data_IF_523076640358
#
_entry.id   IF_523076640358
#
_cell.length_a   1.000
_cell.length_b   1.000
_cell.length_c   1.000
_cell.angle_alpha   90.00
_cell.angle_beta   90.00
_cell.angle_gamma   90.00
#
_symmetry.space_group_name_H-M   'P 1'
#
loop_
_entity.id
_entity.type
_entity.pdbx_description
1 polymer ?
#
# COMPACT_ATOMS: atom_id res chain seq x y z
N UNK A 1 -17.03 11.27 29.25
CA UNK A 1 -16.87 9.92 28.33
C UNK A 1 -16.07 9.81 27.21
N UNK A 2 -16.01 10.63 25.89
CA UNK A 2 -15.29 10.62 24.88
C UNK A 2 -13.80 10.55 25.03
N UNK A 3 -13.15 11.36 25.60
CA UNK A 3 -11.62 11.02 25.89
C UNK A 3 -11.37 9.70 26.67
N UNK A 4 -11.79 9.32 27.41
CA UNK A 4 -11.84 7.62 28.06
C UNK A 4 -11.83 6.62 26.62
N UNK A 5 -12.80 6.61 25.98
CA UNK A 5 -12.92 5.64 24.32
C UNK A 5 -11.71 6.03 23.57
N UNK A 6 -11.36 7.03 23.35
CA UNK A 6 -10.08 7.68 22.39
C UNK A 6 -8.74 6.86 22.65
N UNK A 7 -8.71 6.74 24.29
CA UNK A 7 -7.09 6.71 25.07
C UNK A 7 -7.30 5.13 24.88
N UNK A 8 -8.70 4.35 25.30
CA UNK A 8 -8.71 2.80 25.08
C UNK A 8 -8.95 2.21 23.34
N UNK A 9 -9.38 3.04 22.37
CA UNK A 9 -9.03 2.61 21.23
C UNK A 9 -7.63 2.78 20.90
N UNK A 10 -6.51 4.03 21.11
CA UNK A 10 -5.30 3.87 20.99
C UNK A 10 -4.47 2.70 21.25
N UNK A 11 -4.62 2.63 22.97
CA UNK A 11 -4.20 1.28 23.40
C UNK A 11 -4.42 0.11 23.10
N UNK A 12 -5.50 -0.30 22.60
CA UNK A 12 -6.25 -1.49 22.31
C UNK A 12 -5.54 -1.65 20.68
N UNK A 13 -5.19 -0.87 19.57
CA UNK A 13 -5.09 -0.89 18.72
C UNK A 13 -3.34 -1.44 18.76
N UNK A 14 -2.83 -0.39 19.41
CA UNK A 14 -1.64 -0.44 19.96
C UNK A 14 -0.62 -1.93 20.68
N UNK A 15 -1.12 -2.45 21.32
CA UNK A 15 -1.07 -3.71 21.92
C UNK A 15 -1.37 -4.86 21.20
N UNK A 16 -2.71 -4.94 20.30
CA UNK A 16 -2.50 -5.52 18.96
C UNK A 16 -1.73 -5.64 17.77
N UNK A 17 -1.31 -4.23 17.99
CA UNK A 17 -0.14 -4.53 16.89
C UNK A 17 1.48 -4.74 17.52
N UNK A 18 1.62 -4.65 19.02
CA UNK A 18 3.08 -5.10 19.51
C UNK A 18 2.52 -6.56 19.14
N UNK A 19 1.73 -7.39 20.21
CA UNK A 19 1.74 -8.49 20.30
C UNK A 19 1.63 -9.81 18.70
N UNK A 20 1.53 -8.98 17.80
CA UNK A 20 1.85 -9.20 16.02
C UNK A 20 3.31 -10.28 15.88
N UNK A 21 2.71 -11.18 15.91
CA UNK A 21 3.85 -12.29 15.57
C UNK A 21 4.44 -11.68 14.53
N UNK A 22 6.26 -12.10 14.49
CA UNK A 22 7.03 -11.77 12.94
C UNK A 22 6.81 -12.79 11.89
N UNK A 23 5.79 -13.72 12.23
CA UNK A 23 5.29 -14.70 10.88
C UNK A 23 3.81 -13.83 10.50
N UNK A 24 3.06 -13.60 11.03
CA UNK A 24 1.88 -12.81 10.72
C UNK A 24 2.41 -11.27 10.11
N UNK A 25 3.41 -10.48 10.59
CA UNK A 25 3.70 -9.69 9.23
C UNK A 25 4.27 -9.76 8.71
N UNK A 26 5.12 -11.02 8.65
CA UNK A 26 5.06 -11.10 7.32
C UNK A 26 4.59 -11.31 5.98
N UNK A 27 3.70 -12.74 6.52
CA UNK A 27 2.07 -13.05 5.87
C UNK A 27 1.28 -11.53 5.44
N UNK A 28 1.20 -10.58 6.75
CA UNK A 28 0.46 -9.22 5.87
C UNK A 28 1.29 -8.54 4.84
N UNK A 29 2.53 -8.55 5.08
CA UNK A 29 3.43 -7.80 4.02
C UNK A 29 3.55 -8.51 2.25
N UNK A 30 3.58 -10.07 2.60
CA UNK A 30 3.45 -10.59 1.18
C UNK A 30 1.95 -10.72 0.73
N UNK A 31 0.92 -10.68 1.47
CA UNK A 31 -0.67 -10.62 0.83
C UNK A 31 -0.48 -9.31 0.18
N UNK A 32 -0.52 -7.92 1.13
CA UNK A 32 -0.47 -6.81 0.43
C UNK A 32 0.25 -6.53 -0.75
N UNK A 33 1.59 -7.46 -1.17
CA UNK A 33 2.40 -7.47 -2.21
C UNK A 33 1.56 -8.12 -3.15
N UNK A 34 0.67 -8.92 -2.98
CA UNK A 34 -0.09 -9.87 -4.16
C UNK A 34 -0.95 -9.32 -4.47
N UNK A 35 -1.64 -8.47 -3.66
CA UNK A 35 -3.15 -7.98 -3.69
C UNK A 35 -2.64 -6.78 -4.81
N UNK A 36 -1.16 -6.35 -4.57
CA UNK A 36 -1.25 -4.93 -5.72
C UNK A 36 -0.97 -5.60 -6.90
N UNK A 37 -1.67 -4.55 -8.06
CA UNK A 37 -2.00 -5.19 -9.14
C UNK A 37 -0.41 -4.51 -10.05
N UNK A 38 0.35 -5.51 -11.01
CA UNK A 38 1.55 -5.37 -11.33
C UNK A 38 1.38 -4.17 -11.97
N UNK A 39 2.81 -3.40 -11.53
CA UNK A 39 2.85 -1.54 -12.34
C UNK A 39 2.66 -1.81 -13.56
N UNK A 40 3.39 -2.86 -14.00
CA UNK A 40 2.76 -2.93 -15.72
C UNK A 40 1.61 -3.06 -16.16
N UNK A 41 0.72 -3.40 -15.68
CA UNK A 41 -0.90 -3.25 -15.94
C UNK A 41 -1.25 -1.70 -15.48
N UNK A 42 -1.01 -1.12 -14.21
CA UNK A 42 -1.11 0.08 -13.83
C UNK A 42 -0.52 1.21 -14.99
N UNK A 43 0.17 0.92 -15.71
CA UNK A 43 1.35 1.36 -16.92
C UNK A 43 0.91 1.22 -18.37
N UNK A 44 -0.12 0.30 -18.38
CA UNK A 44 -0.70 -0.12 -19.78
C UNK A 44 -1.50 0.76 -20.46
N UNK A 45 -0.94 1.59 -21.57
CA UNK A 45 -1.42 2.57 -22.25
C UNK A 45 -0.74 3.86 -21.80
N UNK A 46 -0.46 4.36 -20.57
CA UNK A 46 0.82 5.21 -20.19
C UNK A 46 1.86 5.51 -21.16
N UNK A 47 2.37 3.93 -20.78
CA UNK A 47 3.99 4.01 -21.34
C UNK A 47 3.88 4.16 -23.09
N UNK A 48 3.30 3.94 -23.88
CA UNK A 48 3.05 3.81 -25.11
C UNK A 48 2.69 5.58 -25.50
N UNK A 49 1.67 5.75 -24.64
CA UNK A 49 1.43 7.11 -25.06
C UNK A 49 2.61 8.71 -24.37
N UNK A 50 3.11 8.16 -23.79
CA UNK A 50 4.26 8.76 -23.05
C UNK A 50 5.55 8.43 -24.31
N UNK A 51 5.96 7.55 -24.45
CA UNK A 51 6.70 7.10 -25.87
C UNK A 51 6.28 7.92 -26.85
N UNK A 52 4.85 8.20 -27.10
CA UNK A 52 4.23 9.02 -28.96
C UNK A 52 4.32 10.16 -28.21
N UNK A 53 4.59 10.51 -27.11
CA UNK A 53 4.83 12.52 -27.22
C UNK A 53 5.94 12.70 -27.11
N UNK A 54 6.75 11.85 -26.46
CA UNK A 54 8.71 12.02 -26.65
C UNK A 54 9.19 12.16 -27.98
N UNK A 55 8.27 11.19 -28.71
CA UNK A 55 8.90 11.16 -30.04
C UNK A 55 8.16 11.99 -31.09
N UNK A 56 7.00 12.72 -30.86
CA UNK A 56 6.38 13.49 -31.13
C UNK A 56 6.89 14.95 -31.05
N UNK A 57 7.96 15.45 -29.74
CA UNK A 57 8.57 16.29 -28.84
C UNK A 57 9.99 16.61 -29.34
N UNK A 58 10.26 15.54 -30.56
CA UNK A 58 11.77 15.44 -31.24
C UNK A 58 11.40 16.78 -32.43
N UNK A 59 12.49 18.19 -31.87
CA UNK A 59 12.51 18.49 -32.85
C UNK A 59 12.99 18.04 -34.49
#
# INVERSE_FOLDING_TARGET
MAVNDYVKFVTQRFVTYMDMPKEERARRRSARKQERPPLSYRLFGIVPLSLRLLFRRRP
#
